data_IF_680531105320
#
_entry.id   IF_680531105320
#
_cell.length_a   1.000
_cell.length_b   1.000
_cell.length_c   1.000
_cell.angle_alpha   90.00
_cell.angle_beta   90.00
_cell.angle_gamma   90.00
#
_symmetry.space_group_name_H-M   'P 1'
#
loop_
_entity.id
_entity.type
_entity.pdbx_description
1 polymer ?
#
# COMPACT_ATOMS: atom_id res chain seq x y z
N UNK A 1 -1.71 33.32 -14.60
CA UNK A 1 -1.95 33.78 -13.47
C UNK A 1 -1.17 35.17 -13.49
N UNK A 2 -1.50 36.08 -12.34
CA UNK A 2 -0.80 37.51 -12.44
C UNK A 2 0.39 37.68 -11.58
N UNK A 3 1.42 38.32 -11.69
CA UNK A 3 2.50 38.27 -10.80
C UNK A 3 1.79 38.79 -9.63
N UNK A 4 0.92 39.64 -8.92
CA UNK A 4 0.74 39.31 -7.49
C UNK A 4 -0.03 37.99 -6.83
N UNK A 5 -0.88 37.09 -8.02
CA UNK A 5 -1.49 35.86 -7.40
C UNK A 5 -0.08 35.04 -7.53
N UNK A 6 1.31 35.00 -7.83
CA UNK A 6 2.28 34.30 -7.42
C UNK A 6 2.86 34.95 -6.37
N UNK A 7 3.04 35.76 -5.99
CA UNK A 7 3.93 36.49 -4.89
C UNK A 7 2.68 36.03 -3.80
N UNK A 8 1.72 36.27 -4.04
CA UNK A 8 0.79 35.93 -2.88
C UNK A 8 0.89 34.24 -2.34
N UNK A 9 0.82 33.72 -3.21
CA UNK A 9 0.82 32.16 -3.09
C UNK A 9 2.50 31.57 -2.58
N UNK A 10 3.61 32.75 -2.88
CA UNK A 10 4.96 32.33 -2.38
C UNK A 10 4.80 32.61 -1.69
N UNK A 11 4.35 33.79 -0.88
CA UNK A 11 4.23 34.17 0.76
C UNK A 11 3.56 33.64 1.75
N UNK A 12 2.69 32.75 1.11
CA UNK A 12 1.77 31.73 1.73
C UNK A 12 1.91 30.31 1.89
N UNK A 13 3.07 30.11 0.70
CA UNK A 13 3.41 29.41 1.48
C UNK A 13 5.07 29.21 2.32
N UNK A 14 5.22 30.43 2.20
CA UNK A 14 6.96 30.46 2.93
C UNK A 14 6.16 30.49 4.25
N UNK A 15 5.08 31.27 4.66
CA UNK A 15 4.33 31.33 6.28
C UNK A 15 4.18 29.73 6.29
N UNK A 16 3.33 28.93 5.72
CA UNK A 16 3.41 27.67 5.93
C UNK A 16 4.67 27.14 6.32
N UNK A 17 5.56 27.37 5.72
CA UNK A 17 6.69 26.59 6.18
C UNK A 17 7.81 27.10 7.67
N UNK A 18 7.34 28.67 7.80
CA UNK A 18 8.10 28.74 8.96
C UNK A 18 7.04 28.09 9.95
N UNK A 19 5.97 28.13 9.86
CA UNK A 19 4.97 27.68 10.99
C UNK A 19 5.30 26.03 11.48
N UNK A 20 6.16 25.38 9.99
CA UNK A 20 6.42 23.57 10.38
C UNK A 20 8.04 23.38 10.67
N UNK A 21 8.82 25.18 10.43
CA UNK A 21 9.88 24.62 10.79
C UNK A 21 10.16 25.55 12.31
N UNK A 22 11.05 25.22 13.34
CA UNK A 22 11.38 25.82 14.67
C UNK A 22 12.36 27.07 14.20
N UNK A 23 12.78 26.85 12.57
CA UNK A 23 13.17 28.50 12.19
C UNK A 23 12.51 29.49 11.50
N UNK A 24 12.42 30.27 12.98
CA UNK A 24 11.31 31.47 11.93
C UNK A 24 11.65 33.01 11.95
N UNK A 25 12.88 32.58 10.26
CA UNK A 25 13.13 33.36 9.55
C UNK A 25 13.50 33.02 8.23
N UNK A 26 12.45 32.51 7.24
CA UNK A 26 12.35 32.18 5.82
C UNK A 26 12.45 32.86 5.35
N UNK A 27 13.09 34.43 5.07
CA UNK A 27 12.35 35.42 4.26
C UNK A 27 13.46 35.64 3.28
N UNK A 28 12.75 35.32 2.16
CA UNK A 28 13.36 35.62 0.81
C UNK A 28 13.46 36.67 0.18
N UNK A 29 14.37 37.67 0.81
CA UNK A 29 13.85 39.39 0.67
C UNK A 29 13.61 39.56 -0.80
N UNK A 30 13.40 40.85 -0.98
CA UNK A 30 12.20 41.71 -1.85
C UNK A 30 12.47 41.16 -3.71
N UNK A 31 13.84 41.79 -3.60
CA UNK A 31 14.68 41.24 -4.86
C UNK A 31 14.52 39.65 -5.47
N UNK A 32 14.48 38.47 -4.30
CA UNK A 32 14.35 37.02 -4.81
C UNK A 32 12.74 37.09 -5.03
N UNK A 33 11.66 37.66 -4.61
CA UNK A 33 10.53 37.97 -4.66
C UNK A 33 10.25 38.34 -6.23
N UNK A 34 10.59 39.45 -6.43
CA UNK A 34 10.28 39.86 -7.74
C UNK A 34 11.16 38.51 -9.02
N UNK A 35 12.12 38.53 -8.64
CA UNK A 35 12.45 37.21 -9.42
C UNK A 35 11.75 36.11 -9.42
N UNK A 36 11.14 35.19 -8.54
CA UNK A 36 10.01 34.38 -8.73
C UNK A 36 8.75 34.75 -9.49
N UNK A 37 8.60 36.15 -9.09
CA UNK A 37 7.49 36.86 -9.77
C UNK A 37 7.04 36.64 -11.16
N UNK A 38 8.74 37.20 -11.61
CA UNK A 38 8.94 37.49 -13.08
C UNK A 38 9.55 36.11 -13.93
N UNK A 39 9.16 35.10 -13.15
CA UNK A 39 9.90 33.98 -14.03
C UNK A 39 8.71 32.92 -14.76
N UNK A 40 8.83 32.80 -15.78
CA UNK A 40 7.28 32.24 -16.16
C UNK A 40 6.99 31.37 -15.70
N UNK A 41 7.76 29.86 -15.43
CA UNK A 41 7.64 28.63 -15.01
C UNK A 41 6.75 29.00 -13.43
N UNK A 42 6.78 30.00 -13.01
CA UNK A 42 5.86 30.45 -11.37
C UNK A 42 4.91 30.23 -11.50
N UNK A 43 4.06 30.74 -12.48
CA UNK A 43 2.78 30.63 -13.25
C UNK A 43 1.99 29.20 -12.91
N UNK A 44 3.06 28.37 -12.90
CA UNK A 44 2.78 26.56 -12.08
C UNK A 44 2.92 26.82 -10.74
N UNK A 45 2.03 26.76 -9.79
CA UNK A 45 2.04 26.42 -8.27
C UNK A 45 2.83 25.26 -7.76
N UNK A 46 3.02 24.26 -8.53
CA UNK A 46 4.01 23.20 -8.44
C UNK A 46 5.53 23.54 -8.26
N UNK A 47 5.80 24.21 -9.41
CA UNK A 47 7.06 24.72 -9.76
C UNK A 47 7.50 25.98 -9.04
N UNK A 48 6.50 26.72 -8.49
CA UNK A 48 6.44 28.14 -7.54
C UNK A 48 6.55 26.88 -6.35
N UNK A 49 6.33 26.32 -6.09
CA UNK A 49 6.45 25.55 -4.66
C UNK A 49 7.84 24.82 -4.23
N UNK A 50 8.15 23.65 -5.74
CA UNK A 50 9.58 23.45 -5.20
C UNK A 50 10.49 24.31 -5.74
N UNK A 51 10.32 25.61 -6.26
CA UNK A 51 11.99 26.31 -6.49
C UNK A 51 11.58 27.55 -4.99
N UNK A 52 10.63 27.33 -3.92
CA UNK A 52 10.47 28.01 -2.60
C UNK A 52 11.17 27.22 -2.11
N UNK A 53 10.96 26.17 -1.83
CA UNK A 53 11.22 24.93 -0.95
C UNK A 53 13.51 25.11 -0.77
N UNK A 54 13.24 24.86 -2.47
CA UNK A 54 15.02 24.67 -2.85
C UNK A 54 15.55 25.90 -2.19
N UNK A 55 14.70 27.66 -2.71
CA UNK A 55 15.40 28.58 -2.00
C UNK A 55 15.86 28.76 -0.87
N UNK A 56 14.52 28.49 0.13
CA UNK A 56 14.50 28.41 1.29
C UNK A 56 15.93 27.53 1.94
N UNK A 57 16.18 26.30 1.63
CA UNK A 57 17.11 25.26 1.92
C UNK A 57 18.36 26.17 1.62
N UNK A 58 18.67 26.67 0.60
CA UNK A 58 19.98 27.34 0.25
C UNK A 58 20.02 28.78 1.46
N UNK A 59 19.02 29.18 1.64
CA UNK A 59 19.24 30.41 2.41
C UNK A 59 19.20 29.35 3.90
N UNK A 60 18.82 28.54 4.61
CA UNK A 60 19.51 28.51 5.78
C UNK A 60 20.59 27.58 5.61
N UNK A 61 21.18 27.01 4.63
CA UNK A 61 22.87 26.69 4.35
C UNK A 61 23.93 27.44 4.49
N UNK A 62 23.52 29.41 3.90
CA UNK A 62 24.07 30.42 3.88
C UNK A 62 24.43 30.94 5.34
N UNK A 63 23.04 30.73 6.24
CA UNK A 63 23.27 31.37 7.42
C UNK A 63 24.15 30.40 8.58
N UNK A 64 24.21 28.94 8.40
CA UNK A 64 25.19 28.43 9.20
C UNK A 64 26.65 28.47 8.80
N UNK A 65 27.52 28.80 7.36
CA UNK A 65 28.66 29.28 7.27
C UNK A 65 28.57 30.29 6.68
N UNK A 66 29.25 31.77 6.66
CA UNK A 66 28.27 32.93 5.89
C UNK A 66 29.83 32.83 4.77
N UNK A 67 31.24 32.86 5.30
CA UNK A 67 31.94 33.08 5.06
C UNK A 67 32.35 32.34 3.42
N UNK A 68 31.92 31.31 2.80
CA UNK A 68 32.06 30.99 1.81
C UNK A 68 30.77 30.70 0.66
N UNK A 69 29.70 31.15 1.08
CA UNK A 69 28.65 30.86 0.40
C UNK A 69 28.19 31.92 -0.84
N UNK A 70 28.89 33.19 -0.73
CA UNK A 70 28.25 34.20 -1.35
C UNK A 70 28.29 34.04 -2.86
N UNK A 71 29.08 33.89 -3.35
CA UNK A 71 29.37 33.58 -4.96
C UNK A 71 28.59 32.03 -5.42
N UNK A 72 28.80 31.25 -4.81
CA UNK A 72 28.30 30.07 -4.37
C UNK A 72 26.10 30.13 -4.57
N UNK A 73 25.72 30.37 -3.78
CA UNK A 73 24.09 30.40 -3.85
C UNK A 73 23.83 31.12 -5.06
N UNK A 74 24.15 32.37 -5.36
CA UNK A 74 24.09 33.37 -6.99
C UNK A 74 24.01 32.13 -7.76
N UNK A 75 24.98 31.28 -8.19
CA UNK A 75 24.99 30.63 -9.07
C UNK A 75 23.80 29.24 -9.33
N UNK A 76 23.80 28.86 -8.11
CA UNK A 76 22.91 27.86 -7.85
C UNK A 76 21.28 28.25 -8.60
N UNK A 77 21.58 29.42 -7.40
CA UNK A 77 19.87 30.19 -7.69
C UNK A 77 19.69 30.58 -9.32
N UNK A 78 20.59 30.60 -9.90
CA UNK A 78 20.98 31.27 -11.17
C UNK A 78 20.21 29.35 -12.20
N UNK A 79 20.77 28.69 -11.51
CA UNK A 79 20.44 27.16 -12.20
C UNK A 79 19.01 26.74 -11.98
N UNK A 80 18.46 26.91 -10.72
CA UNK A 80 17.21 26.63 -10.70
C UNK A 80 16.39 27.30 -11.56
N UNK A 81 16.65 28.90 -11.73
CA UNK A 81 15.90 29.38 -12.86
C UNK A 81 16.23 29.04 -14.01
N UNK A 82 17.00 28.22 -14.63
CA UNK A 82 16.91 27.81 -16.12
C UNK A 82 16.10 26.67 -16.19
N UNK A 83 15.37 25.88 -15.12
CA UNK A 83 14.08 25.42 -15.43
C UNK A 83 13.54 25.85 -16.02
N UNK A 84 12.64 25.05 -17.09
CA UNK A 84 11.73 25.65 -17.67
C UNK A 84 10.35 25.40 -17.14
N UNK A 85 10.15 24.35 -16.64
CA UNK A 85 9.08 23.60 -16.30
C UNK A 85 9.43 22.55 -14.94
N UNK A 86 8.49 22.06 -14.24
CA UNK A 86 8.57 21.73 -13.30
C UNK A 86 9.59 20.19 -13.41
N UNK A 87 9.41 19.44 -14.14
CA UNK A 87 10.05 18.41 -14.00
C UNK A 87 11.79 18.23 -14.64
N UNK A 88 12.07 19.29 -15.35
CA UNK A 88 13.39 20.01 -15.35
C UNK A 88 14.02 20.49 -13.99
N UNK A 89 12.88 21.29 -12.94
CA UNK A 89 13.21 21.43 -11.67
C UNK A 89 13.35 20.36 -10.99
N UNK A 90 12.76 19.37 -10.96
CA UNK A 90 13.09 18.24 -10.09
C UNK A 90 14.22 17.49 -10.59
N UNK A 91 14.87 16.84 -11.82
CA UNK A 91 15.72 16.47 -11.88
C UNK A 91 17.14 17.18 -11.40
N UNK A 92 16.76 18.60 -11.71
CA UNK A 92 17.96 19.11 -11.19
C UNK A 92 18.31 19.02 -9.63
N UNK A 93 16.90 18.95 -8.94
CA UNK A 93 16.92 19.07 -7.84
C UNK A 93 17.70 17.40 -7.06
N UNK A 94 17.24 17.01 -7.70
CA UNK A 94 17.46 15.56 -7.54
C UNK A 94 19.02 14.98 -7.86
N UNK A 95 19.60 15.49 -9.07
CA UNK A 95 21.13 15.37 -9.73
C UNK A 95 21.74 16.72 -8.91
N UNK A 96 21.37 17.18 -7.91
CA UNK A 96 22.04 18.12 -6.77
C UNK A 96 22.49 17.32 -5.84
N UNK A 97 21.16 16.53 -5.26
CA UNK A 97 21.46 15.82 -3.76
C UNK A 97 22.15 15.00 -4.25
N UNK A 98 22.38 14.18 -5.34
CA UNK A 98 23.38 12.75 -5.80
C UNK A 98 24.59 13.84 -5.51
N UNK A 99 24.98 14.42 -5.70
CA UNK A 99 26.28 15.49 -6.01
C UNK A 99 26.73 15.85 -4.45
N UNK A 100 25.97 16.06 -4.06
CA UNK A 100 25.79 16.61 -2.73
C UNK A 100 26.31 15.52 -0.95
N UNK A 101 25.44 14.07 -1.68
CA UNK A 101 25.20 13.10 -0.52
C UNK A 101 25.48 12.29 -0.97
N UNK A 102 25.78 11.51 -2.57
CA UNK A 102 26.52 10.48 -2.65
C UNK A 102 28.30 10.32 -3.10
N UNK A 103 28.45 9.86 -1.75
CA UNK A 103 29.85 9.85 -1.52
C UNK A 103 30.39 8.22 -1.64
N UNK A 104 31.98 8.41 -1.84
CA UNK A 104 32.84 7.22 -2.26
C UNK A 104 32.21 5.86 -0.68
N UNK A 105 32.19 6.74 0.13
CA UNK A 105 31.49 5.59 1.68
C UNK A 105 30.13 5.09 1.14
N UNK A 106 29.42 6.29 0.49
CA UNK A 106 27.77 6.01 0.54
C UNK A 106 27.41 6.08 -0.82
N UNK A 107 28.00 5.12 -1.51
CA UNK A 107 27.18 5.34 -3.03
C UNK A 107 25.75 5.06 -3.55
N UNK A 108 25.33 5.74 -4.36
CA UNK A 108 24.08 5.85 -4.99
C UNK A 108 23.06 6.12 -3.63
N UNK A 109 23.64 7.09 -2.55
CA UNK A 109 23.19 7.14 -1.07
C UNK A 109 21.41 7.69 -1.40
N UNK A 110 21.38 8.64 -2.58
CA UNK A 110 19.75 9.34 -3.34
C UNK A 110 19.34 8.45 -3.73
N UNK A 111 19.55 7.77 -4.59
CA UNK A 111 18.84 7.06 -5.18
C UNK A 111 18.21 5.52 -4.46
N UNK A 112 19.20 5.06 -3.69
CA UNK A 112 18.91 4.17 -2.28
C UNK A 112 17.86 4.23 -1.90
N UNK A 113 17.84 5.66 -1.09
CA UNK A 113 17.00 5.93 -0.60
C UNK A 113 15.53 6.87 -0.84
N UNK A 114 15.31 7.36 -2.19
CA UNK A 114 14.37 7.80 -2.83
C UNK A 114 13.33 6.55 -3.47
N UNK A 115 14.56 5.60 -3.98
CA UNK A 115 13.87 4.21 -4.37
C UNK A 115 12.78 3.54 -3.51
N UNK A 116 13.49 3.20 -2.46
CA UNK A 116 12.75 3.02 -0.87
C UNK A 116 11.29 3.84 -0.79
N UNK A 117 11.57 4.62 -0.39
CA UNK A 117 10.61 5.92 -0.27
C UNK A 117 9.69 5.87 -1.14
N UNK A 118 9.88 5.77 -2.58
CA UNK A 118 8.92 5.60 -4.01
C UNK A 118 7.94 4.10 -3.51
N UNK A 119 8.68 3.30 -3.50
CA UNK A 119 8.41 1.73 -3.81
C UNK A 119 7.28 1.67 -2.21
N UNK A 120 7.00 2.19 -1.13
CA UNK A 120 6.61 2.09 -0.12
C UNK A 120 4.96 2.24 -0.26
N UNK A 121 4.22 1.53 0.56
CA UNK A 121 2.69 1.62 0.46
C UNK A 121 2.24 2.99 1.58
N UNK A 122 2.63 2.84 2.63
CA UNK A 122 1.97 3.88 3.61
C UNK A 122 3.67 4.76 3.97
N UNK A 123 4.85 4.54 3.37
CA UNK A 123 5.74 5.30 3.61
C UNK A 123 6.99 4.66 4.79
N UNK A 124 8.21 4.88 5.43
CA UNK A 124 9.24 4.04 5.85
C UNK A 124 9.35 4.98 7.07
N UNK A 125 9.31 4.20 8.45
CA UNK A 125 9.83 4.70 9.19
C UNK A 125 11.68 5.38 8.99
N UNK A 126 12.74 6.05 9.83
CA UNK A 126 13.79 6.42 10.12
C UNK A 126 14.33 4.67 10.42
N UNK A 127 14.00 3.95 11.38
CA UNK A 127 14.54 2.74 11.67
C UNK A 127 14.41 1.34 10.41
N UNK A 128 13.56 1.55 10.04
CA UNK A 128 13.13 0.96 8.46
C UNK A 128 14.10 1.03 7.42
N UNK A 129 14.17 2.41 7.00
CA UNK A 129 15.46 2.78 6.26
C UNK A 129 16.81 2.46 6.58
N UNK A 130 17.04 2.49 7.77
CA UNK A 130 18.55 1.69 8.33
C UNK A 130 18.60 0.45 8.30
N UNK A 131 17.24 -0.34 8.90
CA UNK A 131 17.51 -1.92 8.52
C UNK A 131 17.24 -2.12 6.64
N UNK A 132 17.13 -1.50 5.97
CA UNK A 132 17.22 -1.41 4.34
C UNK A 132 18.38 -1.32 3.79
N UNK A 133 19.38 -0.14 4.85
CA UNK A 133 20.51 0.26 4.31
C UNK A 133 21.26 0.20 5.07
N UNK A 134 21.54 -0.94 5.59
CA UNK A 134 22.39 -1.40 6.83
C UNK A 134 24.26 -0.70 6.87
N UNK A 135 24.46 -0.55 5.47
CA UNK A 135 25.68 0.01 5.11
C UNK A 135 25.68 1.50 5.22
N UNK A 136 24.54 2.01 5.30
CA UNK A 136 24.56 3.47 5.56
C UNK A 136 24.47 3.70 7.13
N UNK A 137 25.74 5.26 7.19
CA UNK A 137 25.52 5.13 8.58
C UNK A 137 24.63 6.04 9.03
N UNK A 138 23.98 5.79 10.31
CA UNK A 138 22.80 7.03 11.00
C UNK A 138 22.91 8.24 10.63
N UNK A 139 23.90 8.72 10.85
CA UNK A 139 24.17 10.09 10.67
C UNK A 139 24.05 11.00 9.40
N UNK A 140 24.06 10.33 8.48
CA UNK A 140 24.52 10.18 6.44
C UNK A 140 23.16 10.48 6.33
N UNK A 141 22.39 9.32 6.89
CA UNK A 141 20.75 8.99 6.19
C UNK A 141 19.99 10.32 7.02
N UNK A 142 20.22 10.58 8.17
CA UNK A 142 19.40 11.56 9.48
C UNK A 142 19.61 13.06 8.52
N UNK A 143 21.27 13.13 8.11
CA UNK A 143 21.53 14.12 7.32
C UNK A 143 20.79 14.72 5.92
N UNK A 144 20.66 13.45 5.22
CA UNK A 144 19.92 13.44 3.97
C UNK A 144 18.68 13.64 4.54
N UNK A 145 17.72 13.11 5.24
CA UNK A 145 16.45 13.32 5.23
C UNK A 145 16.10 14.59 5.74
N UNK A 146 16.98 15.56 6.62
CA UNK A 146 16.71 16.64 7.35
C UNK A 146 17.05 17.71 6.11
N UNK A 147 18.14 17.79 5.38
CA UNK A 147 18.77 18.66 4.39
C UNK A 147 17.43 18.57 3.47
N UNK A 148 16.45 17.59 3.13
CA UNK A 148 15.92 17.45 2.05
C UNK A 148 13.96 17.26 2.61
N UNK A 149 13.83 17.84 3.99
CA UNK A 149 12.72 17.59 4.81
C UNK A 149 11.69 18.49 3.68
N UNK A 150 12.03 19.14 3.18
CA UNK A 150 10.58 20.13 2.49
C UNK A 150 9.95 19.16 1.42
N UNK A 151 10.78 17.78 0.97
CA UNK A 151 10.63 17.27 -0.25
C UNK A 151 9.45 15.74 0.63
N UNK A 152 9.62 15.56 2.00
CA UNK A 152 9.50 14.34 2.75
C UNK A 152 7.49 15.00 3.70
N UNK A 153 6.96 14.57 3.58
CA UNK A 153 6.08 14.55 4.67
C UNK A 153 6.13 13.25 5.69
N UNK A 154 6.02 13.87 7.00
CA UNK A 154 6.06 12.79 8.14
C UNK A 154 5.15 12.89 8.88
N UNK A 155 4.24 11.97 8.79
CA UNK A 155 2.99 11.16 9.61
C UNK A 155 3.15 10.19 10.42
N UNK A 156 3.14 10.41 11.60
CA UNK A 156 2.78 8.91 12.68
C UNK A 156 4.20 8.60 12.39
N UNK A 157 5.30 8.87 12.46
CA UNK A 157 6.92 8.43 12.72
C UNK A 157 7.06 7.95 11.31
N UNK A 158 5.93 7.64 10.47
CA UNK A 158 6.49 7.53 8.69
C UNK A 158 7.16 8.84 8.09
N UNK A 159 8.00 8.42 6.86
CA UNK A 159 8.37 9.58 5.79
C UNK A 159 7.38 8.88 4.66
N UNK A 160 6.90 9.51 3.88
CA UNK A 160 6.43 9.83 2.98
C UNK A 160 6.87 10.63 1.39
N UNK A 161 6.96 10.51 0.10
CA UNK A 161 6.87 11.65 -0.41
C UNK A 161 5.59 12.66 -1.05
N UNK A 162 6.03 13.69 -0.51
CA UNK A 162 4.70 14.85 -0.07
C UNK A 162 3.93 15.19 -1.75
N UNK A 163 4.62 14.94 -2.54
CA UNK A 163 3.87 15.14 -3.91
C UNK A 163 4.31 13.88 -5.00
N UNK A 164 3.26 13.53 -5.76
CA UNK A 164 3.16 12.60 -7.08
C UNK A 164 4.47 13.17 -7.54
N UNK A 165 4.30 14.65 -8.00
CA UNK A 165 5.33 14.56 -9.25
C UNK A 165 6.48 14.43 -8.79
N UNK A 166 7.16 14.74 -7.21
CA UNK A 166 8.63 14.26 -6.84
C UNK A 166 8.40 12.66 -7.08
N UNK A 167 7.51 12.10 -6.99
CA UNK A 167 7.56 10.33 -7.14
C UNK A 167 7.26 10.14 -8.14
N UNK A 168 7.49 10.67 -9.20
CA UNK A 168 7.40 10.25 -10.72
C UNK A 168 8.70 11.26 -11.05
N UNK A 169 9.19 12.46 -10.89
CA UNK A 169 10.79 12.34 -11.43
C UNK A 169 11.89 11.39 -10.61
N UNK A 170 11.54 10.88 -9.13
CA UNK A 170 11.92 9.85 -9.04
C UNK A 170 12.17 8.74 -9.83
N UNK A 171 11.00 8.02 -10.16
CA UNK A 171 10.64 7.42 -11.15
C UNK A 171 11.29 7.23 -11.98
N UNK A 172 11.20 8.41 -12.92
CA UNK A 172 12.28 9.08 -14.61
C UNK A 172 13.69 8.56 -14.28
N UNK A 173 13.70 8.96 -12.76
CA UNK A 173 15.46 9.27 -12.82
C UNK A 173 16.20 8.09 -12.48
N UNK A 174 15.31 7.08 -11.35
CA UNK A 174 16.11 5.92 -10.52
C UNK A 174 15.45 4.55 -10.91
N UNK A 175 14.49 4.64 -11.04
CA UNK A 175 13.12 3.54 -11.55
C UNK A 175 12.43 3.03 -13.01
N UNK A 176 13.59 4.01 -14.09
CA UNK A 176 12.82 4.18 -15.13
C UNK A 176 12.13 2.74 -16.04
N UNK A 177 12.73 1.52 -15.65
CA UNK A 177 12.02 0.58 -16.68
C UNK A 177 11.72 -0.23 -15.66
N UNK A 178 10.51 -0.90 -15.94
CA UNK A 178 9.85 -2.33 -15.08
C UNK A 178 10.70 -3.33 -14.07
N UNK A 179 11.57 -3.45 -14.92
CA UNK A 179 12.85 -4.26 -13.92
C UNK A 179 13.16 -3.60 -12.23
N UNK A 180 13.77 -2.32 -12.62
CA UNK A 180 13.96 -1.77 -11.81
C UNK A 180 13.37 -1.24 -10.33
N UNK A 181 12.00 -1.24 -11.02
CA UNK A 181 10.97 -1.19 -9.75
C UNK A 181 10.34 -2.42 -9.22
N UNK A 182 10.05 -3.40 -10.34
CA UNK A 182 9.81 -4.58 -9.72
C UNK A 182 11.17 -5.20 -8.59
N UNK A 183 12.45 -4.57 -8.61
CA UNK A 183 13.16 -5.13 -7.94
C UNK A 183 13.45 -4.49 -6.86
N UNK A 184 12.79 -3.12 -6.70
CA UNK A 184 12.72 -2.11 -5.60
C UNK A 184 11.42 -3.00 -4.74
N UNK A 185 10.42 -3.37 -5.22
CA UNK A 185 9.00 -3.89 -4.57
C UNK A 185 9.58 -5.33 -4.17
N UNK A 186 10.61 -5.81 -4.26
CA UNK A 186 11.32 -7.15 -4.34
C UNK A 186 11.78 -7.14 -3.39
N UNK A 187 12.73 -6.56 -2.91
CA UNK A 187 13.36 -6.08 -1.64
C UNK A 187 12.51 -5.53 -0.71
N UNK A 188 11.94 -5.23 -0.76
CA UNK A 188 10.61 -4.67 0.25
C UNK A 188 10.11 -5.69 0.65
N UNK A 189 9.44 -6.34 -0.68
CA UNK A 189 8.69 -7.73 0.49
C UNK A 189 9.50 -8.33 1.13
N UNK A 190 10.89 -8.44 0.41
CA UNK A 190 11.67 -9.41 1.17
C UNK A 190 11.86 -8.75 3.03
N UNK A 191 11.94 -7.26 2.73
CA UNK A 191 12.08 -7.01 4.22
C UNK A 191 10.85 -7.28 5.04
N UNK A 192 10.09 -6.76 4.79
CA UNK A 192 8.80 -7.46 4.82
C UNK A 192 7.93 -8.26 6.03
N UNK A 193 8.48 -9.55 4.68
CA UNK A 193 8.32 -10.69 4.97
C UNK A 193 9.30 -11.18 5.97
N UNK A 194 10.17 -10.74 6.76
CA UNK A 194 11.50 -10.72 7.55
C UNK A 194 10.77 -10.90 8.80
N UNK A 195 9.78 -9.42 8.99
CA UNK A 195 9.25 -8.37 10.22
C UNK A 195 8.09 -9.72 10.88
N UNK A 196 8.10 -9.42 12.19
CA UNK A 196 6.82 -10.04 13.42
C UNK A 196 5.56 -9.84 12.56
N UNK A 197 4.52 -10.49 12.66
CA UNK A 197 2.87 -10.39 12.30
C UNK A 197 2.68 -9.27 12.57
N UNK A 198 2.11 -8.52 11.76
CA UNK A 198 1.46 -7.13 12.10
C UNK A 198 0.20 -7.13 10.85
N UNK A 199 -0.84 -6.02 11.13
CA UNK A 199 -1.43 -5.28 9.79
C UNK A 199 -0.58 -4.85 9.51
N UNK A 200 0.21 -4.16 8.94
CA UNK A 200 0.83 -3.08 8.01
C UNK A 200 1.54 -3.93 7.59
N UNK A 201 2.18 -4.92 8.49
CA UNK A 201 3.13 -6.23 7.54
C UNK A 201 2.52 -6.88 6.42
N UNK A 202 1.18 -7.53 6.65
CA UNK A 202 0.73 -7.99 5.59
C UNK A 202 0.47 -7.36 4.80
N UNK A 203 -0.36 -6.04 4.52
CA UNK A 203 0.00 -5.29 3.75
C UNK A 203 0.83 -4.94 2.79
N UNK A 204 1.53 -4.34 3.29
CA UNK A 204 3.62 -3.79 2.78
C UNK A 204 3.65 -5.49 2.43
N UNK A 205 3.84 -6.40 2.68
CA UNK A 205 4.15 -7.49 2.10
C UNK A 205 3.35 -7.91 0.81
N UNK A 206 2.03 -8.15 0.88
CA UNK A 206 1.28 -8.76 -0.09
C UNK A 206 1.65 -7.33 -1.34
N UNK A 207 1.28 -6.09 -0.98
CA UNK A 207 1.76 -4.96 -1.92
C UNK A 207 2.91 -4.98 -2.92
N UNK A 208 4.29 -5.31 -1.96
CA UNK A 208 5.35 -5.39 -2.83
C UNK A 208 5.33 -6.75 -3.76
N UNK A 209 4.79 -7.93 -3.02
CA UNK A 209 4.92 -9.24 -3.58
C UNK A 209 4.41 -9.12 -5.20
N UNK A 210 3.04 -8.37 -4.95
CA UNK A 210 1.66 -8.25 -6.16
C UNK A 210 2.58 -7.43 -7.25
N UNK A 211 3.14 -5.91 -6.72
CA UNK A 211 3.73 -4.94 -7.76
C UNK A 211 5.35 -5.83 -7.96
N UNK A 212 5.79 -6.91 -7.67
CA UNK A 212 7.46 -7.17 -7.93
C UNK A 212 6.92 -8.33 -8.43
N UNK A 213 5.84 -8.81 -9.11
CA UNK A 213 5.61 -10.23 -10.02
C UNK A 213 6.12 -11.59 -9.02
N UNK A 214 6.13 -11.16 -7.78
CA UNK A 214 7.01 -12.67 -6.82
C UNK A 214 5.33 -13.17 -6.64
N UNK A 215 4.84 -14.22 -7.67
CA UNK A 215 3.10 -14.95 -7.57
C UNK A 215 3.16 -15.97 -6.54
N UNK A 216 4.37 -16.71 -6.61
CA UNK A 216 4.22 -17.76 -5.34
C UNK A 216 4.80 -17.27 -4.02
N UNK A 217 5.34 -15.88 -4.23
CA UNK A 217 5.51 -15.44 -2.24
C UNK A 217 4.56 -14.75 -1.99
N UNK A 218 3.68 -14.04 -3.20
CA UNK A 218 1.94 -13.31 -2.51
C UNK A 218 1.29 -14.84 -2.10
N UNK A 219 0.90 -15.71 -3.36
CA UNK A 219 0.74 -16.89 -2.48
C UNK A 219 0.66 -17.38 -1.59
N UNK A 220 2.01 -17.22 -1.35
CA UNK A 220 2.46 -17.79 0.35
C UNK A 220 2.41 -17.44 0.81
N UNK A 221 1.84 -16.01 1.01
CA UNK A 221 1.08 -15.21 2.36
C UNK A 221 -0.17 -15.51 2.49
N UNK A 222 -0.78 -15.50 0.99
CA UNK A 222 -2.42 -15.41 1.07
C UNK A 222 -3.08 -16.70 1.47
N UNK A 223 -1.90 -17.63 1.29
CA UNK A 223 -2.04 -18.95 1.50
C UNK A 223 -1.78 -19.35 3.01
N UNK A 224 -1.30 -18.43 3.65
CA UNK A 224 -0.89 -19.02 5.01
C UNK A 224 -2.53 -19.13 5.99
N UNK A 225 -2.85 -19.89 6.22
CA UNK A 225 -4.34 -20.16 7.28
C UNK A 225 -4.47 -19.49 8.47
N UNK A 226 -2.79 -19.49 8.97
CA UNK A 226 -2.87 -18.74 10.25
C UNK A 226 -3.32 -17.00 9.99
N UNK A 227 -3.15 -16.62 9.54
CA UNK A 227 -3.02 -15.27 8.63
C UNK A 227 -4.09 -14.98 8.21
N UNK A 228 -5.39 -15.70 7.30
CA UNK A 228 -5.32 -15.74 6.52
C UNK A 228 -7.15 -15.01 7.17
N UNK A 229 -7.72 -14.88 8.50
CA UNK A 229 -8.54 -14.18 8.91
C UNK A 229 -8.83 -12.75 8.80
N UNK A 230 -7.76 -12.79 9.24
CA UNK A 230 -6.76 -11.08 9.34
C UNK A 230 -6.63 -10.36 7.56
N UNK A 231 -6.47 -11.33 6.74
CA UNK A 231 -6.58 -10.84 4.87
C UNK A 231 -8.23 -10.89 4.46
N UNK A 232 -8.80 -11.36 5.63
CA UNK A 232 -10.26 -11.31 4.69
C UNK A 232 -11.15 -10.41 5.92
N UNK A 233 -10.99 -9.93 6.87
CA UNK A 233 -11.34 -8.98 7.05
C UNK A 233 -11.65 -7.43 6.61
N UNK A 234 -12.81 -7.45 6.24
CA UNK A 234 -13.25 -5.85 5.52
C UNK A 234 -13.04 -4.91 6.43
N UNK A 235 -12.71 -3.72 6.10
CA UNK A 235 -12.63 -2.44 6.57
C UNK A 235 -13.95 -1.85 6.52
N UNK A 236 -14.74 -0.52 6.85
CA UNK A 236 -15.58 -0.35 7.44
C UNK A 236 -16.36 0.09 6.00
N UNK A 237 -15.65 -0.03 4.85
CA UNK A 237 -16.17 0.43 3.60
C UNK A 237 -16.26 -0.95 2.76
N UNK A 238 -16.25 -2.08 3.73
CA UNK A 238 -16.34 -3.59 2.73
C UNK A 238 -15.21 -3.79 1.70
N UNK A 239 -14.20 -3.14 2.38
CA UNK A 239 -13.08 -4.03 1.08
C UNK A 239 -12.21 -4.72 2.03
N UNK A 240 -11.91 -6.12 1.77
CA UNK A 240 -11.03 -6.84 2.47
C UNK A 240 -9.85 -6.78 2.70
N UNK A 241 -8.99 -6.50 3.77
CA UNK A 241 -7.76 -6.09 4.16
C UNK A 241 -6.93 -6.75 2.68
N UNK A 242 -5.69 -5.54 2.60
CA UNK A 242 -4.87 -5.86 1.54
C UNK A 242 -5.57 -6.24 -0.11
N UNK A 243 -6.56 -5.81 0.00
CA UNK A 243 -7.08 -5.78 -0.99
C UNK A 243 -6.90 -7.59 -1.92
N UNK A 244 -7.37 -8.94 -1.10
CA UNK A 244 -7.11 -10.21 -1.17
C UNK A 244 -7.69 -10.17 -2.71
N UNK A 245 -9.17 -10.34 -2.85
CA UNK A 245 -9.33 -10.60 -4.02
C UNK A 245 -9.18 -10.15 -5.34
N UNK A 246 -8.21 -8.88 -5.24
CA UNK A 246 -7.74 -8.30 -6.61
C UNK A 246 -5.99 -9.17 -6.66
N UNK A 247 -5.33 -9.51 -5.27
CA UNK A 247 -4.19 -10.13 -5.34
C UNK A 247 -4.17 -11.51 -5.78
N UNK A 248 -5.38 -12.29 -5.48
CA UNK A 248 -5.84 -13.77 -5.74
C UNK A 248 -5.71 -13.69 -7.32
N UNK A 249 -6.72 -12.86 -7.47
CA UNK A 249 -7.00 -12.66 -9.41
C UNK A 249 -6.26 -12.32 -10.32
N UNK A 250 -4.73 -11.67 -9.73
CA UNK A 250 -4.13 -11.10 -10.13
C UNK A 250 -2.49 -12.81 -10.23
N UNK A 251 -2.41 -13.14 -8.93
CA UNK A 251 -1.54 -14.33 -8.94
C UNK A 251 -2.28 -15.41 -9.95
N UNK A 252 -3.65 -15.98 -10.20
CA UNK A 252 -4.45 -16.87 -10.86
C UNK A 252 -3.76 -16.76 -12.74
N UNK A 253 -3.49 -15.81 -12.63
CA UNK A 253 -3.32 -15.56 -14.17
C UNK A 253 -1.95 -16.60 -14.52
N UNK A 254 -1.18 -16.40 -13.44
CA UNK A 254 0.43 -16.82 -13.52
C UNK A 254 0.65 -18.38 -12.90
N UNK A 255 -0.04 -18.72 -11.60
CA UNK A 255 -0.05 -19.73 -11.03
C UNK A 255 -1.48 -20.27 -11.08
N UNK A 256 -1.87 -21.44 -9.97
CA UNK A 256 -3.31 -22.17 -9.51
C UNK A 256 -3.39 -21.54 -8.02
N UNK A 257 -3.92 -20.32 -7.94
CA UNK A 257 -3.86 -19.60 -6.80
C UNK A 257 -4.89 -20.48 -5.92
N UNK A 258 -6.05 -20.58 -6.41
CA UNK A 258 -7.24 -21.62 -5.49
C UNK A 258 -6.33 -22.75 -5.03
N UNK A 259 -6.11 -23.48 -5.64
CA UNK A 259 -5.30 -24.71 -5.56
C UNK A 259 -4.07 -24.69 -4.14
N UNK A 260 -3.73 -23.85 -4.19
CA UNK A 260 -2.67 -23.14 -3.14
C UNK A 260 -3.24 -22.91 -1.88
N UNK A 261 -4.71 -21.93 -1.78
CA UNK A 261 -5.67 -21.81 -0.94
C UNK A 261 -5.69 -23.11 -0.20
N UNK A 262 -7.17 -24.07 -1.20
CA UNK A 262 -7.02 -25.30 -0.55
C UNK A 262 -5.99 -26.29 -0.01
N UNK A 263 -4.97 -26.04 -0.54
CA UNK A 263 -3.85 -26.72 -0.05
C UNK A 263 -3.16 -26.34 0.87
N UNK A 264 -3.15 -25.01 1.30
CA UNK A 264 -3.05 -23.96 2.67
C UNK A 264 -3.83 -24.87 3.65
N UNK A 265 -5.21 -24.52 3.52
CA UNK A 265 -6.12 -25.51 5.01
C UNK A 265 -5.80 -26.75 4.83
N UNK A 266 -5.49 -27.22 4.08
CA UNK A 266 -5.41 -29.01 4.32
C UNK A 266 -3.86 -29.32 4.79
N UNK A 267 -2.92 -28.07 4.69
CA UNK A 267 -2.19 -28.00 5.28
C UNK A 267 -1.92 -27.70 6.89
N UNK A 268 -2.99 -26.68 7.21
CA UNK A 268 -3.57 -26.19 8.15
C UNK A 268 -4.08 -27.13 9.19
N UNK A 269 -5.18 -28.09 8.45
CA UNK A 269 -5.94 -29.23 9.29
C UNK A 269 -4.78 -30.01 9.51
N UNK A 270 -3.79 -30.69 8.89
CA UNK A 270 -3.03 -31.81 9.21
C UNK A 270 -2.30 -31.23 10.69
N UNK A 271 -1.88 -30.14 10.83
CA UNK A 271 -1.19 -29.72 12.08
C UNK A 271 -2.53 -29.64 13.62
N UNK A 272 -3.48 -30.32 13.05
CA UNK A 272 -4.37 -30.23 14.43
C UNK A 272 -4.70 -29.46 15.43
N UNK A 273 -4.16 -28.05 14.42
CA UNK A 273 -4.19 -26.43 15.48
C UNK A 273 -6.10 -26.58 15.77
N UNK A 274 -5.95 -26.23 16.52
CA UNK A 274 -7.60 -25.71 17.20
C UNK A 274 -8.73 -26.31 16.06
N UNK A 275 -9.39 -27.53 16.08
CA UNK A 275 -10.52 -27.44 15.36
C UNK A 275 -11.11 -26.32 15.49
N UNK A 276 -12.23 -25.93 16.06
CA UNK A 276 -12.88 -24.75 16.10
C UNK A 276 -12.18 -23.53 15.14
N UNK A 277 -11.06 -23.34 15.11
CA UNK A 277 -10.07 -22.37 14.00
C UNK A 277 -10.25 -22.82 12.38
N UNK A 278 -9.95 -24.17 12.30
CA UNK A 278 -9.73 -24.79 11.31
C UNK A 278 -11.61 -25.02 10.08
N UNK A 279 -12.49 -25.10 11.42
CA UNK A 279 -14.11 -24.56 10.77
C UNK A 279 -14.12 -23.22 10.71
N UNK A 280 -13.78 -21.85 11.32
CA UNK A 280 -13.72 -20.47 10.81
C UNK A 280 -13.08 -20.05 9.44
N UNK A 281 -11.98 -21.04 9.82
CA UNK A 281 -11.17 -20.61 8.09
C UNK A 281 -11.79 -21.19 6.47
N UNK A 282 -12.22 -22.85 7.20
CA UNK A 282 -12.97 -22.76 6.08
C UNK A 282 -14.28 -22.41 5.52
N UNK A 283 -14.98 -21.54 6.55
CA UNK A 283 -16.17 -20.98 6.31
C UNK A 283 -15.27 -19.42 5.53
N UNK A 284 -14.83 -18.90 6.15
CA UNK A 284 -14.21 -17.52 5.31
C UNK A 284 -13.38 -18.12 3.60
N UNK A 285 -12.70 -19.09 3.87
CA UNK A 285 -11.94 -19.60 2.56
C UNK A 285 -13.67 -20.26 1.48
N UNK A 286 -14.51 -20.46 1.78
CA UNK A 286 -15.74 -21.08 1.18
C UNK A 286 -16.53 -19.70 0.43
N UNK A 287 -16.81 -18.76 1.89
CA UNK A 287 -17.40 -17.39 1.46
C UNK A 287 -16.39 -16.90 0.48
N UNK A 288 -14.99 -16.80 0.50
CA UNK A 288 -13.97 -16.17 -0.24
C UNK A 288 -14.33 -16.39 -1.81
N UNK A 289 -14.59 -18.38 -1.81
CA UNK A 289 -14.58 -18.58 -3.21
C UNK A 289 -16.09 -18.53 -4.02
N UNK A 290 -16.90 -18.10 -3.24
CA UNK A 290 -18.14 -17.70 -3.78
C UNK A 290 -18.54 -16.29 -4.13
N UNK A 291 -17.24 -15.47 -3.58
CA UNK A 291 -16.99 -13.78 -4.06
C UNK A 291 -16.23 -14.22 -4.93
N UNK A 292 -15.78 -15.09 -5.32
CA UNK A 292 -14.53 -15.01 -6.64
C UNK A 292 -15.16 -15.61 -7.82
N UNK A 293 -16.50 -16.12 -7.58
CA UNK A 293 -17.28 -17.04 -8.90
C UNK A 293 -16.88 -18.38 -8.69
N UNK A 294 -15.91 -19.12 -8.12
CA UNK A 294 -15.66 -20.41 -7.75
C UNK A 294 -16.43 -21.50 -6.73
N UNK A 295 -18.26 -21.21 -7.40
CA UNK A 295 -18.92 -21.91 -6.44
C UNK A 295 -18.59 -23.30 -6.36
N UNK A 296 -18.26 -23.92 -7.18
CA UNK A 296 -18.20 -25.41 -7.27
C UNK A 296 -17.52 -25.77 -5.84
N UNK A 297 -15.91 -24.85 -5.79
CA UNK A 297 -15.21 -25.42 -4.45
C UNK A 297 -15.87 -24.44 -3.24
N UNK A 298 -16.00 -23.76 -3.49
CA UNK A 298 -16.95 -23.20 -2.39
C UNK A 298 -18.31 -24.27 -2.00
N UNK A 299 -19.20 -24.34 -3.05
CA UNK A 299 -20.43 -25.62 -2.57
C UNK A 299 -19.74 -26.94 -1.68
N UNK A 300 -18.61 -27.32 -2.01
CA UNK A 300 -18.17 -28.41 -1.63
C UNK A 300 -17.80 -28.70 0.16
N UNK A 301 -17.06 -27.37 0.21
CA UNK A 301 -16.77 -26.93 1.47
C UNK A 301 -17.95 -26.37 2.22
N UNK A 302 -18.90 -25.73 1.67
CA UNK A 302 -20.12 -25.63 2.84
C UNK A 302 -20.55 -27.20 2.63
N UNK A 303 -20.70 -27.92 2.05
CA UNK A 303 -21.20 -29.44 2.19
C UNK A 303 -20.63 -29.80 3.37
N UNK A 304 -19.14 -29.90 3.40
CA UNK A 304 -18.29 -30.72 4.61
C UNK A 304 -18.14 -30.07 5.91
N UNK A 305 -18.27 -29.05 5.32
CA UNK A 305 -18.93 -27.88 7.05
C UNK A 305 -19.85 -28.09 7.41
N UNK A 306 -21.35 -28.17 6.68
CA UNK A 306 -22.69 -28.90 7.18
C UNK A 306 -22.76 -30.03 7.46
N UNK A 307 -21.92 -30.97 6.95
CA UNK A 307 -22.35 -32.54 7.51
C UNK A 307 -21.46 -32.92 8.53
N UNK A 308 -21.12 -32.00 9.16
CA UNK A 308 -20.53 -32.18 10.35
C UNK A 308 -21.32 -32.36 11.84
N UNK A 309 -21.07 -33.07 12.52
CA UNK A 309 -22.05 -33.64 13.48
C UNK A 309 -22.92 -32.56 14.60
N UNK A 310 -24.37 -33.18 14.78
CA UNK A 310 -25.25 -31.87 15.07
C UNK A 310 -24.54 -31.34 16.09
N UNK A 311 -23.60 -31.82 17.04
CA UNK A 311 -23.06 -31.40 18.46
C UNK A 311 -22.51 -30.36 18.14
N UNK A 312 -21.15 -30.49 16.79
CA UNK A 312 -20.71 -29.25 16.67
C UNK A 312 -21.20 -28.06 16.04
N UNK A 313 -22.66 -28.46 15.51
CA UNK A 313 -23.20 -27.54 14.67
C UNK A 313 -24.13 -26.44 15.60
N UNK A 314 -24.63 -27.23 16.95
CA UNK A 314 -25.32 -26.76 17.75
C UNK A 314 -25.26 -26.28 18.86
N UNK A 315 -23.82 -25.82 19.24
CA UNK A 315 -23.40 -24.76 20.13
C UNK A 315 -23.65 -24.36 20.77
N UNK A 316 -23.02 -22.86 21.06
CA UNK A 316 -23.94 -21.45 21.84
C UNK A 316 -24.78 -21.06 20.64
N UNK A 317 -25.67 -20.07 21.33
CA UNK A 317 -26.61 -19.32 20.44
C UNK A 317 -25.86 -18.64 19.70
N UNK A 318 -24.46 -18.32 19.27
CA UNK A 318 -23.70 -17.72 18.28
C UNK A 318 -23.33 -18.95 17.38
N UNK A 319 -23.20 -20.39 17.98
CA UNK A 319 -22.91 -21.05 16.57
C UNK A 319 -24.32 -21.63 15.80
N UNK A 320 -25.44 -21.10 16.48
CA UNK A 320 -26.39 -21.36 15.92
C UNK A 320 -26.77 -20.67 14.64
N UNK A 321 -26.35 -19.34 15.45
CA UNK A 321 -26.73 -18.01 13.99
C UNK A 321 -25.85 -18.00 12.95
N UNK A 322 -24.43 -18.35 13.47
CA UNK A 322 -23.56 -18.96 12.30
C UNK A 322 -23.64 -19.91 11.38
N UNK A 323 -24.24 -20.96 11.89
CA UNK A 323 -24.86 -22.03 10.74
C UNK A 323 -25.66 -21.45 9.71
N UNK A 324 -26.85 -21.28 10.96
CA UNK A 324 -27.95 -20.22 10.14
C UNK A 324 -27.50 -19.30 8.70
N UNK A 325 -26.68 -18.42 8.66
CA UNK A 325 -26.11 -17.91 8.02
C UNK A 325 -25.07 -18.39 6.99
N UNK A 326 -24.15 -19.58 7.58
CA UNK A 326 -23.82 -20.74 6.25
C UNK A 326 -24.63 -21.36 5.47
N UNK A 327 -25.87 -21.27 5.77
CA UNK A 327 -26.70 -22.07 5.10
C UNK A 327 -27.33 -21.03 3.76
N UNK A 328 -27.68 -19.94 4.64
CA UNK A 328 -28.41 -18.82 3.82
C UNK A 328 -26.73 -18.46 2.52
N UNK A 329 -25.74 -18.56 3.08
CA UNK A 329 -24.36 -17.75 2.10
C UNK A 329 -24.96 -19.35 0.70
N UNK A 330 -24.67 -20.60 1.66
CA UNK A 330 -24.61 -21.92 0.41
C UNK A 330 -26.06 -21.67 -0.57
N UNK A 331 -27.33 -21.44 0.34
CA UNK A 331 -28.41 -21.54 -0.83
C UNK A 331 -28.25 -20.09 -1.67
N UNK A 332 -27.31 -19.28 -1.57
CA UNK A 332 -27.45 -18.23 -2.61
C UNK A 332 -26.44 -18.60 -3.74
N UNK A 333 -25.29 -19.42 -3.46
CA UNK A 333 -24.46 -20.06 -4.28
C UNK A 333 -24.98 -21.12 -5.21
N UNK A 334 -25.53 -21.93 -4.74
CA UNK A 334 -26.75 -22.76 -5.38
C UNK A 334 -27.49 -21.97 -6.43
N UNK A 335 -28.07 -21.21 -6.31
CA UNK A 335 -29.33 -19.94 -6.98
C UNK A 335 -28.53 -19.45 -8.50
N UNK A 336 -27.07 -19.20 -7.84
CA UNK A 336 -26.31 -18.05 -8.25
C UNK A 336 -25.84 -19.03 -9.72
N UNK A 337 -24.86 -20.50 -9.13
CA UNK A 337 -24.75 -21.59 -10.15
C UNK A 337 -25.63 -21.96 -10.88
N UNK A 338 -26.77 -22.04 -10.93
CA UNK A 338 -28.30 -22.61 -11.60
C UNK A 338 -28.48 -21.35 -12.41
N UNK A 339 -28.77 -20.23 -12.16
CA UNK A 339 -28.98 -18.83 -13.23
C UNK A 339 -28.18 -18.71 -14.19
N UNK A 340 -26.36 -19.25 -13.74
CA UNK A 340 -25.18 -18.63 -14.83
C UNK A 340 -25.05 -20.02 -15.60
N UNK A 341 -26.08 -21.26 -15.23
CA UNK A 341 -25.66 -22.60 -16.01
C UNK A 341 -26.47 -22.50 -17.05
N UNK A 342 -25.47 -23.03 -18.67
CA UNK A 342 -26.19 -23.32 -19.87
C UNK A 342 -27.48 -23.95 -19.70
N UNK A 343 -28.66 -23.98 -20.50
CA UNK A 343 -29.97 -24.62 -20.65
C UNK A 343 -29.48 -25.76 -20.72
N UNK A 344 -30.39 -27.19 -20.35
CA UNK A 344 -30.06 -27.60 -20.70
C UNK A 344 -28.54 -29.10 -19.54
N UNK A 345 -28.02 -27.99 -19.29
CA UNK A 345 -27.10 -28.44 -18.40
C UNK A 345 -27.19 -29.20 -16.88
N UNK A 346 -26.60 -30.40 -16.34
CA UNK A 346 -26.98 -30.85 -15.21
C UNK A 346 -26.73 -29.84 -13.79
N UNK A 347 -26.12 -28.42 -14.29
CA UNK A 347 -26.24 -27.79 -13.26
C UNK A 347 -27.17 -26.53 -13.53
N UNK A 348 -28.29 -26.79 -14.26
CA UNK A 348 -29.46 -26.03 -14.36
C UNK A 348 -30.90 -27.41 -14.24
N UNK A 349 -30.33 -28.03 -13.13
CA UNK A 349 -31.24 -29.14 -12.58
C UNK A 349 -32.24 -28.10 -11.41
N UNK A 350 -33.66 -29.01 -11.61
CA UNK A 350 -34.58 -28.18 -10.06
C UNK A 350 -33.76 -28.45 -8.99
N UNK A 351 -32.53 -29.96 -8.92
CA UNK A 351 -31.84 -30.22 -7.73
C UNK A 351 -31.23 -29.14 -6.82
N UNK A 352 -31.01 -28.11 -7.99
CA UNK A 352 -29.97 -26.97 -7.32
C UNK A 352 -30.71 -25.97 -6.59
N UNK A 353 -32.20 -25.84 -6.95
CA UNK A 353 -32.82 -24.90 -6.49
C UNK A 353 -33.44 -25.73 -5.23
N UNK A 354 -34.18 -26.90 -5.57
CA UNK A 354 -34.70 -27.82 -3.98
C UNK A 354 -33.89 -27.64 -3.07
N UNK A 355 -32.17 -27.73 -3.24
CA UNK A 355 -31.81 -28.02 -2.51
C UNK A 355 -31.44 -26.44 -2.12
N UNK A 356 -31.28 -25.74 -2.68
CA UNK A 356 -31.15 -24.65 -2.06
C UNK A 356 -32.56 -23.69 -1.52
N UNK A 357 -33.56 -24.05 -1.44
CA UNK A 357 -34.88 -24.00 -0.93
C UNK A 357 -34.64 -24.37 0.48
N UNK A 358 -33.83 -25.98 0.48
CA UNK A 358 -33.71 -26.89 1.91
C UNK A 358 -33.14 -26.06 3.04
N UNK A 359 -31.65 -25.41 2.40
CA UNK A 359 -30.70 -24.41 3.05
C UNK A 359 -30.97 -23.05 3.56
N UNK A 360 -32.35 -22.78 2.79
CA UNK A 360 -33.04 -21.41 3.56
C UNK A 360 -34.34 -21.37 4.35
N UNK A 361 -34.85 -23.16 4.31
CA UNK A 361 -35.66 -23.18 5.25
C UNK A 361 -35.43 -23.56 6.40
N UNK A 362 -33.98 -24.55 6.37
CA UNK A 362 -32.67 -25.03 7.46
C UNK A 362 -32.41 -23.49 8.34
N UNK A 363 -32.43 -22.55 7.89
CA UNK A 363 -31.56 -21.87 7.94
C UNK A 363 -32.55 -20.66 9.08
N UNK A 364 -34.07 -20.52 8.62
CA UNK A 364 -35.35 -19.84 8.72
C UNK A 364 -35.65 -20.34 10.08
N UNK A 365 -35.95 -21.91 10.28
CA UNK A 365 -36.07 -22.36 11.35
C UNK A 365 -35.12 -22.25 12.59
N UNK A 366 -33.71 -22.41 11.85
CA UNK A 366 -32.71 -21.70 13.18
C UNK A 366 -32.86 -20.62 13.54
N UNK A 367 -32.82 -19.47 13.03
CA UNK A 367 -33.13 -17.96 13.19
C UNK A 367 -34.52 -18.09 14.40
N UNK A 368 -35.46 -18.84 13.32
CA UNK A 368 -36.41 -18.29 14.37
C UNK A 368 -36.46 -18.86 16.34
N UNK A 369 -35.60 -20.51 15.97
CA UNK A 369 -35.29 -21.10 17.51
C UNK A 369 -35.01 -19.50 18.30
N UNK A 370 -33.38 -18.67 17.67
CA UNK A 370 -33.29 -18.20 18.70
C UNK A 370 -33.51 -16.83 18.80
N UNK A 371 -34.72 -16.45 18.08
CA UNK A 371 -35.58 -15.29 18.39
C UNK A 371 -36.92 -15.72 19.81
N UNK A 372 -36.60 -16.88 19.46
CA UNK A 372 -37.85 -17.41 20.94
C UNK A 372 -36.91 -17.85 22.10
N UNK A 373 -35.55 -17.60 22.28
CA UNK A 373 -34.52 -17.64 23.28
C UNK A 373 -34.36 -16.06 24.09
#
# INVERSE_FOLDING_TARGET
WTREEALSLAELHLEQRSQWTDTADISLGPQRLDRIAAHAPCSNPLHLRYLVDELCREHQASKINPRDLQVGCELEWQLLFRANDVWALLDYVLSRWEEKFDTRRCPQLVRRVCSLLWGSCWGLSEYELLCLLPDVPRIVLMNFLESTKFTWVRYNGYILIGHSAMRDAIQRRFLPGPHEQRDVHRRLGGFWKSLPPSRRKLEEEIYHWRRSEQWANLMGVCSDMEKFPLLFEEDEAGTLHCDLRRCVRDADKHIDAYKMLLEGLKRYERRKENEANVGRIGVLLAKFFGEMGRNKEATEMYETILNQPVAVLHGSIETKHQVAELRILYGEILLRTWKEAKPGSAERSFILVNKAQDQFMSAFEALKELLVL
#
